data_IF_239488278431
#
_entry.id   IF_239488278431
#
_cell.length_a   1.000
_cell.length_b   1.000
_cell.length_c   1.000
_cell.angle_alpha   90.00
_cell.angle_beta   90.00
_cell.angle_gamma   90.00
#
_symmetry.space_group_name_H-M   'P 1'
#
loop_
_entity.id
_entity.type
_entity.pdbx_description
1 polymer ?
#
# COMPACT_ATOMS: atom_id res chain seq x y z
N UNK A 1 -39.00 -2.85 41.17
CA UNK A 1 -39.87 -2.41 42.10
C UNK A 1 -39.26 -2.75 43.57
N UNK A 2 -39.32 -1.61 44.66
CA UNK A 2 -38.41 -1.88 46.28
C UNK A 2 -39.04 -3.47 47.36
N UNK A 3 -37.75 -3.79 47.11
CA UNK A 3 -38.19 -5.15 48.10
C UNK A 3 -38.33 -4.56 49.51
N UNK A 4 -39.33 -4.42 50.53
CA UNK A 4 -39.12 -4.31 51.57
C UNK A 4 -38.10 -4.81 52.27
N UNK A 5 -37.65 -4.09 53.41
CA UNK A 5 -36.69 -4.54 54.16
C UNK A 5 -37.00 -4.97 55.32
N UNK A 6 -36.80 -6.10 56.10
CA UNK A 6 -37.63 -6.60 57.49
C UNK A 6 -36.87 -6.28 58.88
N UNK A 7 -35.47 -5.28 58.16
CA UNK A 7 -34.67 -5.74 59.77
C UNK A 7 -33.18 -4.76 59.78
N UNK A 8 -32.95 -3.94 60.61
CA UNK A 8 -31.93 -3.05 59.94
C UNK A 8 -30.33 -4.04 59.91
N UNK A 9 -29.57 -4.03 59.12
CA UNK A 9 -29.01 -4.36 58.18
C UNK A 9 -27.85 -4.29 57.20
N UNK A 10 -26.52 -4.07 56.63
CA UNK A 10 -26.17 -3.84 55.41
C UNK A 10 -26.18 -4.78 54.38
N UNK A 11 -26.84 -4.48 53.32
CA UNK A 11 -27.44 -5.02 52.03
C UNK A 11 -27.13 -4.50 50.94
N UNK A 12 -26.25 -5.58 50.35
CA UNK A 12 -25.27 -5.50 49.31
C UNK A 12 -25.83 -5.17 47.94
N UNK A 13 -26.09 -4.47 46.90
CA UNK A 13 -27.30 -4.70 46.12
C UNK A 13 -25.74 -4.42 44.99
N UNK A 14 -25.27 -5.57 44.16
CA UNK A 14 -24.74 -5.55 43.17
C UNK A 14 -25.68 -4.82 41.56
N UNK A 15 -25.15 -3.72 41.16
CA UNK A 15 -25.13 -3.29 40.09
C UNK A 15 -24.73 -4.24 38.81
N UNK A 16 -25.08 -4.64 38.36
CA UNK A 16 -24.61 -5.52 37.50
C UNK A 16 -23.71 -4.59 36.48
N UNK A 17 -22.66 -4.48 36.27
CA UNK A 17 -21.77 -3.98 35.67
C UNK A 17 -22.03 -4.20 34.12
N UNK A 18 -22.41 -3.32 33.13
CA UNK A 18 -22.92 -3.67 31.87
C UNK A 18 -20.73 -3.93 31.24
N UNK A 19 -20.30 -5.35 31.40
CA UNK A 19 -19.23 -5.71 30.91
C UNK A 19 -18.97 -4.92 29.42
N UNK A 20 -18.76 -4.21 29.41
CA UNK A 20 -17.40 -3.37 28.11
C UNK A 20 -17.04 -4.11 27.94
N UNK A 21 -17.05 -5.68 27.87
CA UNK A 21 -15.99 -6.41 26.81
C UNK A 21 -15.49 -5.72 26.19
N UNK A 22 -13.74 -5.84 26.52
CA UNK A 22 -12.69 -5.36 26.19
C UNK A 22 -12.80 -6.31 24.89
N UNK A 23 -12.53 -5.57 23.64
CA UNK A 23 -12.67 -5.71 22.11
C UNK A 23 -10.85 -6.51 21.94
N UNK A 24 -11.33 -7.42 21.93
CA UNK A 24 -9.56 -8.02 21.25
C UNK A 24 -9.17 -7.16 20.11
N UNK A 25 -7.79 -6.33 20.53
CA UNK A 25 -7.71 -5.43 19.70
C UNK A 25 -6.46 -6.11 19.23
N UNK A 26 -6.76 -6.50 17.33
CA UNK A 26 -5.43 -7.45 16.74
C UNK A 26 -4.60 -7.27 17.59
N UNK A 27 -3.57 -8.24 17.81
CA UNK A 27 -2.65 -7.97 18.38
C UNK A 27 -1.13 -8.06 17.67
N UNK A 28 -1.02 -7.65 16.34
CA UNK A 28 -0.05 -8.24 15.49
C UNK A 28 -0.63 -7.57 13.92
N UNK A 29 -0.59 -6.59 13.77
CA UNK A 29 -0.91 -5.68 12.48
C UNK A 29 0.67 -4.97 12.46
N UNK A 30 1.22 -5.57 11.23
CA UNK A 30 2.87 -5.66 10.50
C UNK A 30 2.61 -4.19 9.65
N UNK A 31 3.03 -2.82 9.84
CA UNK A 31 3.04 -2.24 8.64
C UNK A 31 4.28 -2.02 7.91
N UNK A 32 3.86 -1.82 6.70
CA UNK A 32 5.07 -2.52 5.64
C UNK A 32 5.22 -1.13 4.79
N UNK A 33 6.44 -0.40 4.64
CA UNK A 33 6.48 0.74 3.98
C UNK A 33 7.59 0.93 2.78
N UNK A 34 7.62 1.09 1.56
CA UNK A 34 8.45 1.01 0.28
C UNK A 34 8.21 0.93 -0.57
N UNK A 35 8.82 0.74 -1.99
CA UNK A 35 8.39 0.59 -3.12
C UNK A 35 7.72 -0.59 -3.71
N UNK A 36 6.59 -0.41 -4.65
CA UNK A 36 5.68 -1.49 -4.96
C UNK A 36 5.48 -0.92 -6.52
N UNK A 37 4.95 -1.74 -7.50
CA UNK A 37 4.82 -1.71 -9.03
C UNK A 37 3.55 -0.73 -9.39
N UNK A 38 2.81 -1.00 -8.29
CA UNK A 38 1.68 -0.76 -8.51
C UNK A 38 1.15 -0.27 -7.52
N UNK A 39 -0.02 0.38 -7.67
CA UNK A 39 -1.25 0.61 -6.60
C UNK A 39 -1.02 2.24 -5.41
N UNK A 40 -2.03 2.73 -4.70
CA UNK A 40 -1.87 3.71 -4.34
C UNK A 40 -1.14 4.43 -3.19
N UNK A 41 -0.35 5.36 -3.80
CA UNK A 41 0.92 5.84 -3.07
C UNK A 41 0.27 6.84 -2.08
N UNK A 42 1.34 6.28 -0.64
CA UNK A 42 0.88 7.30 0.42
C UNK A 42 -0.60 6.68 0.88
N UNK A 43 -0.96 5.82 0.67
CA UNK A 43 -2.37 5.30 1.27
C UNK A 43 -2.23 3.77 1.80
N UNK A 44 -2.68 4.01 3.11
CA UNK A 44 -2.20 2.80 3.88
C UNK A 44 -3.56 1.30 3.24
N UNK A 45 -2.93 0.99 3.06
CA UNK A 45 -4.04 -0.64 2.36
C UNK A 45 -3.80 -1.85 3.40
N UNK A 46 -4.30 -2.10 4.03
CA UNK A 46 -5.12 -3.58 4.60
C UNK A 46 -4.66 -4.62 3.59
N UNK A 47 -4.22 -5.86 3.53
CA UNK A 47 -3.96 -6.84 2.90
C UNK A 47 -3.60 -8.12 3.96
N UNK A 48 -4.70 -9.08 3.92
CA UNK A 48 -4.38 -10.31 4.72
C UNK A 48 -4.02 -11.45 4.05
N UNK A 49 -3.16 -11.47 2.74
CA UNK A 49 -2.52 -12.39 1.92
C UNK A 49 -1.58 -12.05 1.19
N UNK A 50 -0.53 -12.61 0.84
CA UNK A 50 0.27 -12.37 -0.12
C UNK A 50 -0.17 -11.94 -1.42
N UNK A 51 -1.33 -13.27 -2.09
CA UNK A 51 -2.06 -13.07 -3.12
C UNK A 51 -2.69 -11.45 -2.91
N UNK A 52 -3.66 -10.95 -2.12
CA UNK A 52 -4.27 -9.84 -1.98
C UNK A 52 -2.78 -8.96 -2.17
N UNK A 53 -1.63 -9.03 -2.05
CA UNK A 53 -0.65 -8.02 -1.83
C UNK A 53 -0.61 -7.99 -3.27
N UNK A 54 -0.16 -9.14 -4.36
CA UNK A 54 0.03 -9.19 -5.46
C UNK A 54 -1.08 -8.89 -6.44
N UNK A 55 -2.28 -8.72 -6.14
CA UNK A 55 -3.55 -8.32 -6.88
C UNK A 55 -3.63 -6.19 -6.72
N UNK A 56 -3.14 -5.88 -5.82
CA UNK A 56 -3.05 -4.55 -5.41
C UNK A 56 -1.18 -3.61 -5.80
N UNK A 57 -0.59 -4.21 -5.34
CA UNK A 57 0.44 -3.52 -5.42
C UNK A 57 1.71 -4.25 -6.22
N UNK A 58 1.34 -5.27 -7.32
CA UNK A 58 1.66 -6.16 -8.17
C UNK A 58 2.61 -7.42 -7.77
N UNK A 59 3.93 -7.69 -8.35
CA UNK A 59 4.31 -8.81 -7.88
C UNK A 59 5.67 -8.48 -7.52
N UNK A 60 6.61 -9.71 -7.54
CA UNK A 60 7.82 -9.34 -6.61
C UNK A 60 8.64 -8.70 -7.69
N UNK A 61 9.37 -7.85 -7.36
CA UNK A 61 10.28 -7.05 -8.26
C UNK A 61 11.30 -6.58 -7.50
N UNK A 62 12.40 -6.64 -8.26
CA UNK A 62 14.10 -6.28 -7.52
C UNK A 62 13.92 -4.78 -8.29
N UNK A 63 13.22 -3.94 -8.29
CA UNK A 63 13.37 -2.60 -7.88
C UNK A 63 12.70 -2.15 -6.73
N UNK A 64 11.63 -3.06 -6.24
CA UNK A 64 10.42 -3.16 -5.49
C UNK A 64 10.94 -4.19 -4.40
N UNK A 65 11.92 -3.66 -3.33
CA UNK A 65 11.62 -5.20 -2.15
C UNK A 65 10.90 -5.44 -1.69
N UNK A 66 9.91 -4.24 -1.22
CA UNK A 66 9.12 -4.22 -0.13
C UNK A 66 8.32 -6.11 -0.51
N UNK A 67 7.70 -6.08 -1.59
CA UNK A 67 7.31 -7.46 -1.63
C UNK A 67 7.45 -9.01 -1.04
N UNK A 68 9.17 -8.78 -1.25
CA UNK A 68 9.93 -10.34 -0.29
C UNK A 68 9.18 -9.73 1.07
N UNK A 69 9.54 -8.58 1.45
CA UNK A 69 9.01 -8.67 3.17
C UNK A 69 8.18 -9.13 3.35
N UNK A 70 6.83 -8.40 2.39
CA UNK A 70 5.55 -8.99 3.12
C UNK A 70 5.10 -10.24 2.67
N UNK A 71 6.04 -11.29 1.75
CA UNK A 71 6.24 -12.52 1.68
C UNK A 71 6.35 -12.98 2.13
N UNK A 72 7.44 -12.49 3.02
CA UNK A 72 7.85 -13.55 3.99
C UNK A 72 7.01 -13.37 5.68
N UNK A 73 6.22 -12.44 5.54
CA UNK A 73 5.69 -12.37 6.96
C UNK A 73 4.31 -12.96 6.78
N UNK A 74 3.96 -13.00 5.35
CA UNK A 74 2.93 -14.09 5.47
C UNK A 74 3.26 -15.73 5.24
N UNK A 75 4.83 -15.78 5.03
CA UNK A 75 4.79 -17.19 5.26
C UNK A 75 5.16 -17.16 6.69
N UNK A 76 5.56 -16.47 7.51
CA UNK A 76 6.25 -17.17 9.08
C UNK A 76 4.39 -17.21 10.21
N UNK A 77 3.15 -16.56 9.11
CA UNK A 77 1.84 -16.80 10.43
C UNK A 77 1.54 -15.41 10.14
N UNK A 78 1.95 -14.57 9.65
CA UNK A 78 1.54 -13.12 9.67
C UNK A 78 -0.30 -12.83 9.19
N UNK A 79 -0.67 -12.01 9.66
CA UNK A 79 -2.27 -12.46 9.35
C UNK A 79 -2.69 -10.76 8.10
N UNK A 80 -2.39 -9.83 9.23
CA UNK A 80 -2.76 -8.31 8.89
C UNK A 80 -1.61 -7.71 8.58
N UNK A 81 -1.41 -6.99 7.68
CA UNK A 81 0.09 -6.15 6.83
C UNK A 81 -0.72 -5.22 6.33
N UNK A 82 -0.50 -4.10 6.64
CA UNK A 82 -0.78 -2.72 6.42
C UNK A 82 0.30 -2.00 5.60
N UNK A 83 0.03 -1.76 4.23
CA UNK A 83 0.77 -1.79 2.96
C UNK A 83 0.60 0.13 2.59
N UNK A 84 1.79 0.34 2.76
CA UNK A 84 2.50 2.35 2.57
C UNK A 84 3.28 1.76 0.92
N UNK A 85 2.32 2.15 -0.28
CA UNK A 85 3.55 2.09 -1.18
C UNK A 85 4.14 4.01 -1.17
N UNK A 86 5.23 3.74 -1.40
CA UNK A 86 5.74 4.86 -1.81
C UNK A 86 6.91 4.90 -3.24
N UNK A 87 6.66 5.91 -3.78
CA UNK A 87 7.40 5.99 -5.07
C UNK A 87 8.33 7.62 -5.40
N UNK A 88 9.11 7.01 -6.14
CA UNK A 88 10.10 8.27 -6.51
C UNK A 88 9.94 9.14 -8.01
N UNK A 89 8.80 9.99 -8.13
CA UNK A 89 8.89 10.17 -9.53
C UNK A 89 7.94 9.26 -10.40
N UNK A 90 7.62 8.79 -10.15
CA UNK A 90 6.86 7.46 -11.09
C UNK A 90 5.62 8.50 -11.81
N UNK A 91 5.72 8.10 -13.14
CA UNK A 91 4.45 8.29 -14.09
C UNK A 91 3.19 7.61 -14.41
N UNK A 92 2.31 7.67 -14.33
CA UNK A 92 1.10 6.94 -14.80
C UNK A 92 0.33 6.52 -16.27
N UNK A 93 0.29 5.80 -16.86
CA UNK A 93 0.43 5.52 -18.17
C UNK A 93 -1.00 6.53 -18.60
N UNK A 94 -0.68 6.78 -19.84
CA UNK A 94 -1.92 7.78 -20.33
C UNK A 94 -2.50 7.02 -21.87
N UNK A 95 -3.94 6.96 -21.59
CA UNK A 95 -4.64 6.49 -23.06
C UNK A 95 -6.01 7.78 -23.67
N UNK A 96 -5.68 8.04 -24.91
CA UNK A 96 -6.86 8.46 -25.21
C UNK A 96 -7.58 7.76 -26.00
N UNK A 97 -8.66 7.10 -25.65
CA UNK A 97 -9.58 6.70 -26.57
C UNK A 97 -10.99 7.17 -26.93
N UNK A 98 -11.28 7.02 -28.28
CA UNK A 98 -12.39 7.24 -28.79
C UNK A 98 -12.79 9.24 -28.52
N UNK A 99 -11.68 9.53 -28.11
CA UNK A 99 -11.31 10.96 -27.20
C UNK A 99 -12.06 11.20 -25.78
N UNK A 100 -11.79 10.23 -24.97
CA UNK A 100 -11.73 9.71 -23.60
C UNK A 100 -10.14 9.97 -23.23
N UNK A 101 -9.75 10.63 -22.40
CA UNK A 101 -8.69 10.81 -22.07
C UNK A 101 -8.79 10.45 -20.53
N UNK A 102 -7.58 9.17 -20.05
CA UNK A 102 -7.74 8.08 -19.30
C UNK A 102 -6.41 8.15 -18.59
N UNK A 103 -6.10 8.06 -17.59
CA UNK A 103 -4.95 7.56 -16.56
C UNK A 103 -4.53 6.73 -16.12
N UNK A 104 -3.85 5.85 -16.11
CA UNK A 104 -3.76 4.88 -14.73
C UNK A 104 -4.07 5.31 -13.67
N UNK A 105 -4.60 4.20 -12.79
CA UNK A 105 -4.70 4.57 -11.47
C UNK A 105 -3.99 5.21 -10.32
N UNK A 106 -2.70 4.26 -10.25
CA UNK A 106 -1.28 5.12 -9.88
C UNK A 106 0.08 4.62 -10.94
N UNK A 107 1.26 5.47 -10.64
CA UNK A 107 2.11 5.79 -11.31
C UNK A 107 2.61 4.15 -11.56
N UNK A 108 3.51 3.59 -12.25
CA UNK A 108 4.30 2.36 -12.78
C UNK A 108 3.93 1.49 -14.24
N UNK A 109 4.91 1.38 -14.72
CA UNK A 109 5.11 1.00 -15.84
C UNK A 109 3.73 -0.30 -16.01
N UNK A 110 2.87 -1.00 -15.06
CA UNK A 110 1.74 -1.26 -14.96
C UNK A 110 1.10 -0.76 -15.95
N UNK A 111 0.42 -0.06 -15.85
CA UNK A 111 -0.81 1.07 -16.80
C UNK A 111 -0.23 0.38 -18.30
N UNK A 112 0.73 0.43 -18.74
CA UNK A 112 1.03 0.56 -20.27
C UNK A 112 0.43 -1.24 -20.35
N UNK A 113 0.17 -2.50 -19.40
CA UNK A 113 -0.88 -3.59 -19.19
C UNK A 113 -2.18 -3.37 -19.65
N UNK A 114 -2.77 -2.03 -19.80
CA UNK A 114 -4.24 -2.13 -19.54
C UNK A 114 -4.46 -1.76 -21.16
N UNK A 115 -5.96 -2.06 -21.48
CA UNK A 115 -6.74 -1.54 -22.35
C UNK A 115 -7.96 -0.99 -22.25
N UNK A 116 -8.85 -0.37 -23.26
CA UNK A 116 -9.87 0.07 -23.31
C UNK A 116 -10.68 -0.32 -24.17
N UNK A 117 -11.80 -0.58 -23.13
CA UNK A 117 -13.09 -1.14 -24.86
C UNK A 117 -14.54 -0.21 -24.58
N UNK A 118 -14.74 1.04 -25.06
CA UNK A 118 -15.86 1.79 -25.17
C UNK A 118 -17.05 1.24 -26.56
N UNK A 119 -17.92 0.76 -25.51
CA UNK A 119 -19.63 0.60 -26.62
C UNK A 119 -20.81 1.26 -26.30
N UNK A 120 -21.67 1.57 -27.16
CA UNK A 120 -23.27 2.00 -26.64
C UNK A 120 -23.71 1.24 -26.50
N UNK A 121 -24.84 1.19 -25.13
CA UNK A 121 -25.64 0.19 -24.57
C UNK A 121 -26.87 -0.11 -26.23
N UNK A 122 -27.63 -0.84 -26.27
CA UNK A 122 -28.81 -1.21 -27.31
C UNK A 122 -29.67 -0.46 -27.23
N UNK A 123 -29.94 0.75 -28.49
CA UNK A 123 -31.02 1.94 -28.11
C UNK A 123 -32.68 0.53 -27.42
N UNK A 124 -32.76 -0.60 -28.08
CA UNK A 124 -34.13 -1.25 -28.15
C UNK A 124 -34.09 -1.62 -26.82
N UNK A 125 -33.05 -1.97 -25.78
CA UNK A 125 -33.36 -2.09 -24.16
C UNK A 125 -33.27 -1.07 -23.65
N UNK A 126 -32.13 0.39 -23.69
CA UNK A 126 -31.88 1.11 -23.25
C UNK A 126 -32.54 2.71 -23.77
N UNK A 127 -33.47 2.97 -23.08
CA UNK A 127 -34.15 4.10 -23.92
C UNK A 127 -33.29 5.39 -24.09
N UNK A 128 -32.67 5.48 -22.81
CA UNK A 128 -30.86 6.63 -22.29
C UNK A 128 -30.08 6.41 -23.31
N UNK A 129 -30.21 5.11 -24.34
CA UNK A 129 -29.37 5.16 -25.05
C UNK A 129 -29.62 5.93 -26.65
N UNK A 130 -30.94 6.21 -26.71
CA UNK A 130 -31.03 6.77 -27.92
C UNK A 130 -31.17 8.58 -27.90
N UNK A 131 -30.77 8.93 -26.30
CA UNK A 131 -30.27 10.38 -26.65
C UNK A 131 -28.48 10.61 -26.75
N UNK A 132 -28.39 9.26 -27.45
CA UNK A 132 -26.84 9.44 -27.35
C UNK A 132 -25.75 9.70 -26.04
N UNK A 133 -26.56 9.68 -25.04
CA UNK A 133 -25.47 10.62 -23.67
C UNK A 133 -24.93 9.56 -23.06
N UNK A 134 -24.82 8.06 -23.20
CA UNK A 134 -24.76 7.15 -22.48
C UNK A 134 -23.72 6.52 -22.89
N UNK A 135 -22.79 5.70 -22.91
CA UNK A 135 -21.40 4.74 -23.40
C UNK A 135 -21.35 3.30 -21.99
N UNK A 136 -20.94 2.76 -22.24
CA UNK A 136 -19.85 1.38 -21.63
C UNK A 136 -18.30 1.89 -21.75
N UNK A 137 -17.88 1.13 -20.15
CA UNK A 137 -16.69 1.42 -20.59
C UNK A 137 -16.38 0.10 -19.92
N UNK A 138 -15.62 -0.20 -20.95
CA UNK A 138 -14.38 -2.15 -20.33
C UNK A 138 -13.09 -1.67 -20.36
N UNK A 139 -12.48 -1.89 -19.19
CA UNK A 139 -11.42 -1.82 -18.95
C UNK A 139 -10.84 -3.32 -18.44
N UNK A 140 -9.59 -3.63 -18.99
CA UNK A 140 -8.87 -5.14 -19.02
C UNK A 140 -7.56 -5.00 -18.89
N UNK A 141 -6.79 -5.52 -17.98
CA UNK A 141 -5.75 -5.84 -17.50
C UNK A 141 -5.00 -6.93 -17.66
N UNK A 142 -4.18 -6.97 -18.94
CA UNK A 142 -3.12 -8.03 -19.29
C UNK A 142 -2.32 -9.03 -18.63
N UNK A 143 -1.60 -7.79 -17.24
CA UNK A 143 -0.75 -7.98 -16.58
C UNK A 143 -1.49 -9.21 -15.26
N UNK A 144 -2.80 -8.49 -15.19
CA UNK A 144 -3.33 -9.38 -14.23
C UNK A 144 -4.27 -10.35 -14.57
N UNK A 145 -5.46 -10.12 -15.37
CA UNK A 145 -6.44 -10.54 -16.05
C UNK A 145 -7.82 -10.19 -15.53
N UNK A 146 -7.45 -8.90 -14.77
CA UNK A 146 -8.77 -8.22 -13.86
C UNK A 146 -9.38 -7.37 -14.93
N UNK A 147 -11.27 -7.55 -15.10
CA UNK A 147 -11.82 -6.92 -16.22
C UNK A 147 -12.71 -6.11 -15.58
N UNK A 148 -12.90 -4.70 -15.25
CA UNK A 148 -13.47 -3.90 -14.70
C UNK A 148 -14.83 -2.95 -16.09
N UNK A 149 -16.32 -3.17 -15.58
CA UNK A 149 -17.16 -3.12 -16.37
C UNK A 149 -17.91 -1.78 -15.75
N UNK A 150 -17.86 -0.94 -16.02
CA UNK A 150 -18.37 0.54 -16.21
C UNK A 150 -19.74 0.86 -17.34
N UNK A 151 -21.01 0.60 -16.97
CA UNK A 151 -21.91 0.29 -17.88
C UNK A 151 -22.92 1.30 -17.65
N UNK A 152 -23.04 1.99 -18.74
CA UNK A 152 -24.60 3.22 -19.01
C UNK A 152 -23.65 4.49 -18.49
N UNK A 153 -22.70 4.98 -18.73
CA UNK A 153 -21.95 6.18 -17.68
C UNK A 153 -21.91 6.97 -18.99
N UNK A 154 -22.14 8.47 -18.30
CA UNK A 154 -22.08 9.56 -19.51
C UNK A 154 -20.88 10.76 -19.24
N UNK A 155 -21.10 11.75 -20.41
CA UNK A 155 -19.56 12.55 -20.39
C UNK A 155 -20.41 14.10 -20.28
N UNK A 156 -21.94 14.10 -19.72
CA UNK A 156 -22.70 15.06 -19.43
C UNK A 156 -22.38 15.52 -17.54
N UNK A 157 -22.03 16.69 -17.06
CA UNK A 157 -21.82 16.90 -15.90
C UNK A 157 -23.03 16.97 -15.50
N UNK A 158 -24.50 17.28 -15.56
CA UNK A 158 -25.40 17.31 -14.94
C UNK A 158 -26.66 15.71 -15.40
N UNK A 159 -25.50 14.73 -15.59
CA UNK A 159 -26.26 13.34 -15.47
C UNK A 159 -25.50 12.82 -13.85
N UNK A 160 -26.96 12.24 -13.31
CA UNK A 160 -26.19 11.20 -12.40
C UNK A 160 -25.27 10.05 -12.35
N UNK A 161 -24.74 9.88 -13.70
CA UNK A 161 -23.66 8.57 -13.64
C UNK A 161 -22.96 9.70 -14.62
N UNK A 162 -22.25 10.80 -14.03
CA UNK A 162 -20.96 11.48 -15.09
C UNK A 162 -20.11 10.43 -14.78
N UNK A 163 -19.63 10.35 -16.01
CA UNK A 163 -17.90 9.51 -16.48
C UNK A 163 -16.90 9.83 -14.98
N UNK A 164 -16.50 11.14 -14.85
CA UNK A 164 -15.42 11.07 -13.90
C UNK A 164 -16.02 10.94 -12.53
N UNK A 165 -17.17 11.08 -11.85
CA UNK A 165 -17.35 10.73 -10.77
C UNK A 165 -17.99 9.34 -10.62
N UNK A 166 -17.93 8.67 -11.45
CA UNK A 166 -18.45 7.04 -11.28
C UNK A 166 -17.03 5.99 -11.64
N UNK A 167 -16.12 6.70 -12.31
CA UNK A 167 -14.94 6.20 -12.66
C UNK A 167 -13.86 6.27 -11.37
N UNK A 168 -14.06 7.70 -10.61
CA UNK A 168 -13.36 8.00 -9.64
C UNK A 168 -13.57 6.82 -8.24
N UNK A 169 -15.16 6.32 -8.14
CA UNK A 169 -15.71 5.72 -7.26
C UNK A 169 -15.82 4.03 -7.48
N UNK A 170 -15.54 3.78 -8.72
CA UNK A 170 -15.91 2.53 -9.05
C UNK A 170 -14.96 1.84 -9.78
N UNK A 171 -13.89 2.63 -10.32
CA UNK A 171 -12.93 1.95 -11.59
C UNK A 171 -11.07 1.97 -10.09
N UNK A 172 -10.67 0.90 -10.17
CA UNK A 172 -9.42 0.80 -9.33
C UNK A 172 -8.15 1.14 -10.24
N UNK A 173 -8.61 0.94 -11.74
CA UNK A 173 -7.25 0.50 -12.42
C UNK A 173 -6.97 1.89 -13.30
N UNK A 174 -8.04 2.82 -13.77
CA UNK A 174 -7.71 4.00 -13.90
C UNK A 174 -8.75 5.31 -13.61
N UNK A 175 -8.69 6.45 -14.12
CA UNK A 175 -8.93 7.65 -13.74
C UNK A 175 -9.00 8.72 -15.01
N UNK A 176 -9.61 9.75 -15.02
CA UNK A 176 -10.36 10.53 -16.45
C UNK A 176 -8.73 11.57 -15.68
N UNK A 177 -8.25 11.84 -17.03
CA UNK A 177 -7.19 12.30 -17.10
C UNK A 177 -7.74 14.04 -17.80
N UNK A 178 -8.06 14.92 -16.93
CA UNK A 178 -8.47 16.43 -16.94
C UNK A 178 -9.40 16.58 -17.06
N UNK A 179 -10.46 17.25 -18.27
CA UNK A 179 -11.89 17.56 -18.82
C UNK A 179 -12.14 16.74 -19.10
N UNK A 180 -13.34 15.83 -19.06
CA UNK A 180 -14.06 15.43 -20.25
C UNK A 180 -14.54 16.31 -21.23
N UNK A 181 -14.56 16.02 -22.42
CA UNK A 181 -15.99 16.52 -23.58
C UNK A 181 -17.38 16.15 -23.56
N UNK A 182 -17.48 17.35 -23.39
CA UNK A 182 -18.84 17.51 -23.42
C UNK A 182 -19.71 16.41 -24.54
N UNK A 183 -19.08 16.05 -24.97
CA UNK A 183 -19.49 14.89 -26.52
C UNK A 183 -19.11 13.76 -25.97
N UNK A 184 -20.01 12.51 -26.45
CA UNK A 184 -19.75 10.98 -26.14
C UNK A 184 -18.94 10.23 -26.74
N UNK A 185 -17.70 9.90 -26.03
CA UNK A 185 -16.82 9.10 -26.58
C UNK A 185 -17.15 8.50 -28.35
N UNK A 186 -16.58 8.22 -29.12
CA UNK A 186 -16.87 7.07 -30.02
C UNK A 186 -15.94 5.40 -29.63
N UNK A 187 -17.04 4.94 -30.09
CA UNK A 187 -16.88 3.22 -29.48
C UNK A 187 -15.50 3.19 -30.40
N UNK A 188 -14.55 2.41 -29.51
CA UNK A 188 -13.45 1.78 -29.87
C UNK A 188 -13.26 0.60 -28.72
N UNK A 189 -12.31 -0.59 -29.67
CA UNK A 189 -12.10 -2.20 -29.20
C UNK A 189 -10.81 -2.33 -28.64
N UNK A 190 -10.10 -2.24 -27.52
CA UNK A 190 -9.06 -2.94 -26.93
C UNK A 190 -7.99 -1.79 -27.32
N UNK A 191 -7.94 -0.16 -27.18
CA UNK A 191 -7.13 0.61 -27.25
C UNK A 191 -6.10 0.24 -26.18
N UNK A 192 -5.15 -0.02 -26.13
CA UNK A 192 -3.82 0.15 -25.23
C UNK A 192 -3.60 1.05 -25.09
N UNK A 193 -2.91 1.19 -23.68
CA UNK A 193 -2.68 2.53 -23.51
C UNK A 193 -0.92 2.38 -23.76
N UNK A 194 -0.56 3.69 -23.81
CA UNK A 194 0.36 4.61 -23.72
C UNK A 194 1.93 4.04 -23.45
N UNK A 195 3.13 3.61 -23.83
CA UNK A 195 4.36 2.94 -23.35
C UNK A 195 4.87 4.79 -22.71
N UNK A 196 4.25 5.07 -21.55
CA UNK A 196 4.77 6.26 -21.10
C UNK A 196 4.51 6.17 -19.29
N UNK A 197 4.18 5.38 -18.77
CA UNK A 197 4.69 5.02 -17.50
C UNK A 197 5.68 4.84 -17.77
N UNK A 198 6.04 5.05 -15.95
CA UNK A 198 7.31 4.97 -15.55
C UNK A 198 7.25 4.29 -13.84
N UNK A 199 7.98 3.50 -12.98
CA UNK A 199 8.14 2.76 -11.77
C UNK A 199 8.68 4.58 -11.32
N UNK A 200 9.57 4.58 -11.86
CA UNK A 200 10.58 6.28 -11.28
C UNK A 200 11.96 5.27 -10.85
N UNK A 201 12.45 6.61 -10.08
CA UNK A 201 13.76 6.62 -9.29
C UNK A 201 13.34 5.32 -8.12
N UNK A 202 14.70 4.67 -8.01
CA UNK A 202 14.72 4.34 -6.12
C UNK A 202 14.36 5.16 -5.12
N UNK A 203 13.65 4.66 -4.56
CA UNK A 203 12.91 5.16 -3.26
C UNK A 203 14.47 5.72 -2.36
N UNK A 204 14.29 6.55 -1.59
CA UNK A 204 15.17 7.46 -0.75
C UNK A 204 15.02 7.52 0.58
N UNK A 205 15.33 8.04 1.62
CA UNK A 205 14.76 8.80 2.80
C UNK A 205 14.17 9.99 2.51
N UNK A 206 14.15 10.52 1.17
CA UNK A 206 13.55 11.78 1.10
C UNK A 206 11.83 11.54 0.68
N UNK A 207 11.64 10.74 0.27
CA UNK A 207 10.45 9.52 0.35
C UNK A 207 9.78 9.37 1.48
N UNK A 208 10.24 8.29 2.18
CA UNK A 208 10.24 7.96 3.18
C UNK A 208 9.98 8.87 4.62
N UNK A 209 11.11 9.76 4.50
CA UNK A 209 11.25 10.24 5.89
C UNK A 209 11.83 11.88 5.82
N UNK A 210 12.52 12.06 5.02
CA UNK A 210 13.44 13.35 5.67
C UNK A 210 12.49 14.48 3.93
N UNK A 211 11.72 13.45 3.26
CA UNK A 211 11.34 15.11 2.10
C UNK A 211 10.29 16.36 2.97
N UNK A 212 9.74 17.12 2.21
CA UNK A 212 9.69 18.23 2.86
C UNK A 212 7.98 17.63 2.99
N UNK A 213 7.48 18.66 3.95
CA UNK A 213 6.07 18.06 4.45
C UNK A 213 5.62 16.89 4.41
N UNK A 214 6.21 15.99 4.50
CA UNK A 214 5.43 14.85 4.31
C UNK A 214 4.92 14.38 5.72
N UNK A 215 5.08 14.82 6.86
CA UNK A 215 4.43 14.54 8.05
C UNK A 215 2.69 15.37 7.80
N UNK A 216 2.78 16.65 7.27
CA UNK A 216 1.78 17.17 7.03
C UNK A 216 1.21 16.77 6.20
N UNK A 217 1.57 16.30 4.89
CA UNK A 217 0.84 15.71 4.45
C UNK A 217 -0.20 14.02 4.01
N UNK A 218 0.73 14.01 5.54
CA UNK A 218 0.19 12.25 6.02
C UNK A 218 1.25 11.46 4.59
N UNK A 219 2.36 11.69 4.37
CA UNK A 219 2.73 10.66 3.32
C UNK A 219 4.51 10.20 3.83
N UNK A 220 4.68 9.34 3.44
CA UNK A 220 5.92 8.23 4.29
C UNK A 220 5.66 7.41 5.27
N UNK A 221 6.01 7.37 6.18
CA UNK A 221 6.02 7.26 7.45
C UNK A 221 4.58 7.63 8.17
N UNK A 222 4.62 9.06 7.84
CA UNK A 222 3.28 9.38 8.65
C UNK A 222 1.85 9.46 7.29
N UNK A 223 2.04 8.65 6.32
CA UNK A 223 0.69 7.79 6.11
C UNK A 223 0.03 6.97 6.80
N UNK A 224 0.63 6.32 7.89
CA UNK A 224 0.29 5.33 8.86
C UNK A 224 -0.87 6.11 9.69
N UNK A 225 -0.72 7.75 9.76
CA UNK A 225 -1.43 8.38 10.59
C UNK A 225 -3.05 8.04 9.50
N UNK A 226 -3.12 7.97 8.66
CA UNK A 226 -4.76 6.89 7.74
C UNK A 226 -5.24 6.29 8.63
N UNK A 227 -4.09 4.82 8.79
CA UNK A 227 -4.42 4.10 9.48
C UNK A 227 -5.07 3.97 11.09
N UNK A 228 -5.92 3.09 11.70
CA UNK A 228 -6.63 3.24 12.69
C UNK A 228 -5.28 2.66 13.63
N UNK A 229 -4.78 1.58 13.24
CA UNK A 229 -3.66 0.37 14.43
C UNK A 229 -2.64 -0.04 13.45
N UNK A 230 -1.24 0.24 13.68
CA UNK A 230 -0.35 -1.01 13.74
C UNK A 230 0.30 -1.30 14.92
N UNK A 231 0.99 -2.26 14.97
CA UNK A 231 2.08 -2.38 16.39
C UNK A 231 3.43 -2.97 16.01
N UNK A 232 3.16 -3.26 14.66
CA UNK A 232 4.55 -3.67 14.51
C UNK A 232 4.75 -2.78 12.92
N UNK A 233 6.11 -1.86 13.00
CA UNK A 233 6.98 -1.65 12.21
C UNK A 233 7.72 -1.95 11.12
N UNK A 234 7.90 -2.68 9.94
CA UNK A 234 8.97 -2.74 8.88
C UNK A 234 9.32 -1.34 7.73
N UNK A 235 10.51 -1.17 7.58
CA UNK A 235 10.99 -0.68 6.19
C UNK A 235 11.93 -1.47 5.59
N UNK A 236 11.44 -2.10 4.52
CA UNK A 236 12.35 -2.89 3.70
C UNK A 236 13.71 -2.04 3.43
N UNK A 237 14.55 -2.33 3.02
CA UNK A 237 15.84 -2.00 2.06
C UNK A 237 15.07 -1.35 0.43
N UNK A 238 15.68 -0.30 0.74
CA UNK A 238 15.07 0.24 -0.70
C UNK A 238 15.50 -0.22 -2.06
N UNK A 239 17.02 -1.15 -1.95
CA UNK A 239 16.93 -2.13 -3.37
C UNK A 239 17.60 -2.95 -2.48
N UNK A 240 16.97 -4.31 -3.31
CA UNK A 240 16.91 -5.76 -2.75
C UNK A 240 18.78 -6.15 -2.61
N UNK A 241 19.55 -5.58 -3.67
CA UNK A 241 20.89 -6.17 -3.97
C UNK A 241 22.16 -5.64 -3.16
N UNK A 242 21.43 -4.09 -2.89
CA UNK A 242 23.09 -3.35 -2.76
C UNK A 242 22.25 -2.16 -1.84
N UNK A 243 21.03 -2.38 -1.36
CA UNK A 243 20.56 -1.45 -0.46
C UNK A 243 20.19 -1.82 1.32
N UNK A 244 20.71 -0.75 1.64
CA UNK A 244 19.76 -0.82 3.39
C UNK A 244 19.19 0.47 3.17
N UNK A 245 17.86 1.06 3.79
CA UNK A 245 17.48 2.11 4.50
C UNK A 245 18.48 3.20 5.12
N UNK A 246 18.23 4.40 5.17
CA UNK A 246 18.93 5.71 5.32
C UNK A 246 18.98 5.75 7.11
N UNK A 247 20.21 6.05 7.39
CA UNK A 247 20.14 6.86 8.98
C UNK A 247 19.08 7.68 9.29
N UNK A 248 18.59 8.57 8.52
CA UNK A 248 17.01 9.01 9.13
C UNK A 248 16.13 8.67 8.97
N UNK A 249 16.04 7.99 7.87
CA UNK A 249 14.26 6.55 7.80
C UNK A 249 14.53 5.89 9.51
N UNK A 250 15.95 5.39 9.70
CA UNK A 250 15.65 4.13 10.83
C UNK A 250 15.26 5.05 12.11
N UNK A 251 16.23 6.51 12.48
CA UNK A 251 15.80 7.49 13.30
C UNK A 251 14.53 8.21 13.46
N UNK A 252 13.60 8.58 12.13
CA UNK A 252 12.33 8.66 12.05
C UNK A 252 11.58 7.59 12.44
N UNK A 253 11.65 6.75 11.89
CA UNK A 253 11.08 5.69 12.04
C UNK A 253 10.96 4.72 13.40
N UNK A 254 12.16 4.90 14.27
CA UNK A 254 12.18 4.69 15.82
C UNK A 254 11.44 5.82 16.94
N UNK A 255 11.44 7.19 16.28
CA UNK A 255 10.66 8.07 17.06
C UNK A 255 9.35 7.79 16.60
N UNK A 256 9.01 7.81 15.22
CA UNK A 256 7.43 7.28 15.46
C UNK A 256 7.08 6.02 16.07
N UNK A 257 7.49 4.99 15.90
CA UNK A 257 7.22 3.70 16.72
C UNK A 257 6.96 4.51 18.36
N UNK A 258 8.17 4.97 18.76
CA UNK A 258 7.97 5.56 20.28
C UNK A 258 6.78 6.20 20.42
N UNK A 259 6.26 6.90 19.40
CA UNK A 259 5.29 8.04 19.69
C UNK A 259 3.62 6.88 19.57
N UNK A 260 4.11 6.45 18.52
CA UNK A 260 2.87 5.45 18.20
C UNK A 260 2.74 4.23 19.17
N UNK A 261 3.62 3.85 19.82
CA UNK A 261 4.05 2.94 21.01
C UNK A 261 3.92 1.69 20.02
N UNK A 262 4.52 1.61 18.89
CA UNK A 262 4.52 0.52 17.95
C UNK A 262 6.12 -0.31 18.45
N UNK A 263 6.43 -1.19 18.20
CA UNK A 263 7.83 -1.93 17.80
C UNK A 263 8.37 -1.46 15.91
N UNK A 264 9.28 -0.38 16.05
CA UNK A 264 10.15 -1.06 14.70
C UNK A 264 11.32 -1.96 15.10
N UNK A 265 11.00 -2.70 13.86
CA UNK A 265 11.81 -4.08 13.18
C UNK A 265 13.10 -3.43 12.30
N UNK A 266 14.29 -3.10 13.09
CA UNK A 266 15.25 -2.03 12.40
C UNK A 266 15.78 -3.31 11.85
N UNK A 267 16.06 -3.69 10.24
CA UNK A 267 17.30 -4.39 9.51
C UNK A 267 18.83 -4.27 9.78
N UNK A 268 19.08 -5.42 10.33
CA UNK A 268 21.01 -5.09 10.29
C UNK A 268 21.04 -4.64 9.03
N UNK A 269 22.03 -3.66 9.19
CA UNK A 269 23.04 -2.87 7.82
C UNK A 269 23.71 -4.40 6.91
N UNK A 270 23.48 -4.61 5.42
CA UNK A 270 24.02 -5.35 4.45
C UNK A 270 25.22 -5.71 4.84
N UNK A 271 26.53 -5.01 5.10
CA UNK A 271 27.91 -5.31 6.11
C UNK A 271 27.92 -5.96 6.70
N UNK A 272 26.68 -6.49 7.83
CA UNK A 272 27.04 -6.87 9.19
C UNK A 272 26.45 -8.64 9.16
N UNK A 273 27.84 -9.20 8.36
CA UNK A 273 27.72 -10.41 8.61
C UNK A 273 28.14 -11.52 9.36
N UNK A 274 28.91 -10.63 10.23
CA UNK A 274 29.66 -11.56 11.46
C UNK A 274 29.82 -10.29 13.00
N UNK A 275 29.54 -11.16 13.99
CA UNK A 275 29.52 -10.22 15.07
C UNK A 275 30.72 -9.36 15.45
N UNK A 276 31.74 -9.12 14.63
CA UNK A 276 32.43 -7.95 15.23
C UNK A 276 31.47 -6.83 14.96
N UNK A 277 31.22 -7.13 13.24
CA UNK A 277 30.62 -5.91 12.21
C UNK A 277 29.08 -5.35 13.80
N UNK A 278 28.93 -5.48 14.54
CA UNK A 278 28.23 -4.92 15.00
C UNK A 278 28.48 -4.20 16.37
N UNK A 279 29.71 -4.53 16.77
CA UNK A 279 30.52 -3.66 17.78
C UNK A 279 31.69 -2.74 16.70
N UNK A 280 31.60 -3.02 15.44
CA UNK A 280 32.62 -1.83 14.63
C UNK A 280 32.29 -0.12 14.74
N UNK A 281 33.51 -0.03 15.73
CA UNK A 281 33.53 1.80 15.60
C UNK A 281 32.76 2.42 14.70
N UNK A 282 32.76 2.27 13.01
CA UNK A 282 32.47 3.24 11.54
C UNK A 282 30.89 2.76 11.41
N UNK A 283 30.74 0.95 11.38
CA UNK A 283 29.52 0.71 10.89
C UNK A 283 28.93 -0.06 11.73
N UNK A 284 29.19 -0.34 13.01
CA UNK A 284 28.15 -1.12 13.69
C UNK A 284 27.10 -0.41 14.41
N UNK A 285 26.43 -0.87 15.98
CA UNK A 285 25.06 -0.09 16.43
C UNK A 285 25.30 1.36 16.90
N UNK A 286 26.94 1.74 17.30
CA UNK A 286 26.85 2.81 17.76
C UNK A 286 27.72 3.93 16.81
N UNK A 287 27.49 3.64 15.84
CA UNK A 287 28.31 4.66 14.70
C UNK A 287 27.32 5.68 14.19
N UNK A 288 27.72 6.71 13.41
CA UNK A 288 26.79 7.46 12.61
C UNK A 288 26.40 6.45 11.28
N UNK A 289 26.90 5.75 10.88
CA UNK A 289 26.49 5.04 9.50
C UNK A 289 24.87 4.28 9.90
N UNK A 290 25.11 3.17 11.13
CA UNK A 290 23.23 3.24 11.80
C UNK A 290 22.89 4.16 12.08
N UNK A 291 23.36 4.95 12.87
CA UNK A 291 22.30 6.38 12.93
C UNK A 291 21.30 6.71 13.68
N UNK A 292 21.25 5.31 14.20
CA UNK A 292 20.18 5.09 15.15
C UNK A 292 20.40 5.03 16.90
N UNK A 293 19.83 5.80 17.59
CA UNK A 293 20.27 5.61 18.96
C UNK A 293 19.46 4.53 19.68
N UNK A 294 19.12 4.02 20.72
CA UNK A 294 18.98 2.75 21.46
C UNK A 294 18.15 3.18 22.06
N UNK A 295 16.58 2.71 21.95
CA UNK A 295 15.50 3.31 22.41
C UNK A 295 14.34 1.67 22.86
N UNK A 296 13.59 1.92 23.81
CA UNK A 296 12.50 0.46 23.64
C UNK A 296 11.81 0.25 23.21
N UNK A 297 11.54 1.04 21.79
CA UNK A 297 11.03 0.40 21.10
C UNK A 297 11.16 0.18 19.65
N UNK A 298 12.48 -0.33 19.28
CA UNK A 298 13.34 -1.02 18.33
C UNK A 298 13.48 -1.70 18.29
N UNK A 299 13.83 -3.15 17.80
CA UNK A 299 14.32 -4.45 17.90
C UNK A 299 15.40 -4.36 16.67
N UNK A 300 16.86 -5.09 16.81
CA UNK A 300 17.42 -5.63 15.74
C UNK A 300 17.64 -7.35 15.57
N UNK A 301 17.42 -7.82 14.59
CA UNK A 301 17.31 -8.80 14.31
C UNK A 301 18.73 -9.37 13.30
N UNK A 302 19.83 -10.11 13.77
CA UNK A 302 21.35 -9.91 13.19
C UNK A 302 21.27 -11.92 13.20
N UNK A 303 22.25 -12.49 11.94
CA UNK A 303 22.00 -11.42 10.54
C UNK A 303 20.80 -11.59 9.81
N UNK A 304 20.99 -11.04 8.59
CA UNK A 304 20.02 -11.00 7.24
C UNK A 304 19.93 -12.62 7.00
N UNK A 305 18.44 -12.90 6.67
CA UNK A 305 18.05 -14.45 6.04
C UNK A 305 18.60 -14.40 4.92
N UNK A 306 19.17 -16.09 5.05
CA UNK A 306 19.55 -16.69 3.98
C UNK A 306 18.17 -17.50 3.74
N UNK A 307 17.69 -17.08 2.24
CA UNK A 307 16.11 -17.83 1.40
C UNK A 307 16.60 -18.44 -0.06
N UNK A 308 15.19 -18.75 -0.35
CA UNK A 308 15.13 -19.12 -2.15
C UNK A 308 14.99 -17.64 -2.43
N UNK A 309 15.58 -17.35 -3.44
CA UNK A 309 15.14 -16.71 -4.24
C UNK A 309 14.01 -16.89 -5.47
N UNK A 310 12.51 -16.08 -5.33
CA UNK A 310 11.96 -16.61 -6.20
C UNK A 310 12.21 -16.53 -8.06
N UNK A 311 12.31 -15.07 -8.04
CA UNK A 311 13.45 -14.43 -9.15
C UNK A 311 14.43 -14.93 -9.73
N UNK A 312 14.94 -15.88 -8.81
CA UNK A 312 16.70 -16.71 -9.32
C UNK A 312 16.39 -18.17 -9.15
N UNK A 313 15.28 -18.77 -9.74
CA UNK A 313 14.98 -20.30 -9.55
C UNK A 313 15.23 -20.68 -8.53
N UNK A 314 15.19 -19.86 -7.37
CA UNK A 314 15.22 -20.63 -5.60
C UNK A 314 16.63 -20.71 -5.87
N UNK A 315 17.34 -20.13 -5.91
CA UNK A 315 18.60 -20.01 -5.42
C UNK A 315 18.52 -18.89 -4.68
N UNK A 316 19.86 -19.41 -3.32
CA UNK A 316 19.68 -18.94 -2.18
C UNK A 316 20.18 -17.21 -1.94
N UNK A 317 19.46 -16.36 -1.62
CA UNK A 317 19.94 -14.84 -1.47
C UNK A 317 19.61 -14.65 -0.19
N UNK A 318 20.38 -13.48 0.02
CA UNK A 318 20.07 -12.85 1.67
C UNK A 318 19.26 -11.63 1.63
N UNK A 319 18.00 -11.58 2.75
CA UNK A 319 16.97 -10.68 2.67
C UNK A 319 16.84 -10.17 4.00
N UNK A 320 16.39 -9.22 4.22
CA UNK A 320 15.98 -8.31 5.32
C UNK A 320 15.34 -8.81 5.89
N UNK A 321 15.46 -9.35 7.54
CA UNK A 321 14.99 -10.19 8.39
C UNK A 321 13.02 -9.58 9.06
N UNK A 322 13.04 -8.06 8.95
CA UNK A 322 11.88 -7.77 9.12
C UNK A 322 10.71 -8.43 9.02
N UNK A 323 10.28 -9.01 8.02
CA UNK A 323 9.01 -9.60 7.34
C UNK A 323 9.10 -10.90 7.61
N UNK A 324 10.12 -11.55 7.84
CA UNK A 324 10.32 -13.06 9.00
C UNK A 324 10.06 -12.73 10.05
N UNK A 325 11.09 -11.66 11.04
CA UNK A 325 10.51 -11.74 12.34
C UNK A 325 8.82 -10.95 12.32
N UNK A 326 8.58 -10.25 11.79
CA UNK A 326 6.96 -9.36 12.15
C UNK A 326 5.89 -10.58 11.77
N UNK A 327 6.37 -11.76 11.20
CA UNK A 327 5.44 -12.70 11.02
C UNK A 327 5.37 -13.80 11.78
#
# INVERSE_FOLDING_TARGET
MSVPLTYPGVYIEEVPSGVRSITGVATSVAAFIGSATRGDENEPTLVQSFADYNRTFGVLSRSSPMGFSVRQFFLNGGRDALIVRVSNGGVAATVTAGGLDLVASSSGDWGENLSVTISYPDPTINPDAATNEVFNLIITDSGTGTIESLNNISALEDNSRFATTIIEQQSKLVRVDGTLAVTRPTEVVDVSFAADGDDGSPITDNEVSSGVNLQADREGIWALEKADLFNLLCIPPYELDTGDIGATTRTEAANYCLQRRAIFIADPLRGWSEPDDITDPGTGLDSGTWGLTRNANTAVYFPRVIQPNPLQEGRLAEFSPCGVVAG
#
